data_IF_501955122066
#
_entry.id   IF_501955122066
#
_cell.length_a   1.000
_cell.length_b   1.000
_cell.length_c   1.000
_cell.angle_alpha   90.00
_cell.angle_beta   90.00
_cell.angle_gamma   90.00
#
_symmetry.space_group_name_H-M   'P 1'
#
loop_
_entity.id
_entity.type
_entity.pdbx_description
1 polymer ?
#
# COMPACT_ATOMS: atom_id res chain seq x y z
N UNK A 1 -4.64 14.19 14.05
CA UNK A 1 -4.20 15.00 13.73
C UNK A 1 -3.49 15.73 14.63
N UNK A 2 -2.34 15.59 14.89
CA UNK A 2 -1.48 16.14 16.42
C UNK A 2 -1.66 17.97 16.00
N UNK A 3 -2.36 18.45 17.35
CA UNK A 3 -2.21 19.76 17.30
C UNK A 3 -1.29 20.95 17.05
N UNK A 4 -1.18 22.05 16.33
CA UNK A 4 -0.27 22.85 16.15
C UNK A 4 0.69 23.23 17.17
N UNK A 5 -0.01 22.99 18.14
CA UNK A 5 1.18 23.55 19.47
C UNK A 5 1.66 22.61 19.64
N UNK A 6 1.77 21.45 19.38
CA UNK A 6 2.42 20.34 19.26
C UNK A 6 3.85 20.37 18.24
N UNK A 7 3.13 20.24 17.27
CA UNK A 7 4.21 19.52 16.09
C UNK A 7 4.93 21.49 15.81
N UNK A 8 4.22 21.95 16.29
CA UNK A 8 5.20 23.45 16.23
C UNK A 8 6.58 23.13 17.74
N UNK A 9 6.34 22.80 18.36
CA UNK A 9 7.04 23.10 19.16
C UNK A 9 8.36 22.74 19.42
N UNK A 10 8.80 21.80 18.62
CA UNK A 10 10.66 21.65 18.30
C UNK A 10 11.07 22.51 18.05
N UNK A 11 12.10 23.14 18.43
CA UNK A 11 12.87 24.05 17.83
C UNK A 11 13.41 24.00 16.41
N UNK A 12 13.92 23.23 15.89
CA UNK A 12 14.32 22.41 14.29
C UNK A 12 12.88 21.67 13.73
N UNK A 13 11.81 22.09 14.32
CA UNK A 13 10.27 21.26 13.37
C UNK A 13 9.85 20.31 14.18
N UNK A 14 9.21 19.52 13.46
CA UNK A 14 9.02 18.11 13.93
C UNK A 14 8.51 17.69 12.33
N UNK A 15 9.54 16.32 11.86
CA UNK A 15 9.57 15.81 10.68
C UNK A 15 8.71 14.49 10.78
N UNK A 16 8.09 13.82 9.83
CA UNK A 16 7.58 12.57 9.94
C UNK A 16 8.43 11.40 8.57
N UNK A 17 8.01 10.38 9.17
CA UNK A 17 8.26 9.58 8.02
C UNK A 17 7.42 8.46 7.07
N UNK A 18 6.97 8.86 5.63
CA UNK A 18 5.89 8.26 5.13
C UNK A 18 6.24 7.19 4.34
N UNK A 19 5.27 5.64 4.43
CA UNK A 19 6.03 4.88 3.67
C UNK A 19 5.38 4.80 1.95
N UNK A 20 5.70 6.28 1.28
CA UNK A 20 5.47 6.16 -0.21
C UNK A 20 6.50 7.26 -0.27
N UNK A 21 6.37 7.54 -1.90
CA UNK A 21 6.84 8.13 -2.48
C UNK A 21 5.90 9.66 -2.76
N UNK A 22 5.85 10.54 -1.37
CA UNK A 22 5.49 11.28 -1.77
C UNK A 22 5.50 12.65 -2.76
N UNK A 23 4.12 13.23 -3.44
CA UNK A 23 2.88 13.25 -3.21
C UNK A 23 1.69 12.11 -3.05
N UNK A 24 2.65 11.10 -4.18
CA UNK A 24 1.65 10.00 -4.14
C UNK A 24 1.35 9.04 -3.04
N UNK A 25 0.15 8.66 -2.82
CA UNK A 25 -0.33 7.70 -1.54
C UNK A 25 -0.16 8.57 -0.54
N UNK A 26 -0.52 9.69 -0.01
CA UNK A 26 -1.00 10.46 1.30
C UNK A 26 -2.04 9.96 1.90
N UNK A 27 -2.05 9.83 3.14
CA UNK A 27 -2.95 9.23 4.44
C UNK A 27 -2.61 7.65 4.81
N UNK A 28 -3.32 7.12 5.43
CA UNK A 28 -3.16 6.30 6.03
C UNK A 28 -2.76 4.69 6.28
N UNK A 29 -2.80 3.94 4.98
CA UNK A 29 -2.22 2.43 4.43
C UNK A 29 -1.35 2.72 2.92
N UNK A 30 -0.33 3.65 2.72
CA UNK A 30 0.25 3.71 1.88
C UNK A 30 1.18 2.62 1.25
N UNK A 31 1.50 1.81 1.80
CA UNK A 31 1.83 0.39 1.63
C UNK A 31 0.66 -0.53 0.79
N UNK A 32 0.01 -1.23 1.46
CA UNK A 32 -1.29 -1.35 0.94
C UNK A 32 -2.07 -0.98 -0.69
N UNK A 33 -2.15 0.67 -0.22
CA UNK A 33 -2.41 1.03 -1.87
C UNK A 33 -1.94 0.76 -2.54
N UNK A 34 -0.49 0.92 -2.69
CA UNK A 34 0.98 1.19 -3.85
C UNK A 34 1.09 -0.25 -4.19
N UNK A 35 0.51 -1.74 -3.65
CA UNK A 35 0.56 -3.09 -3.61
C UNK A 35 -0.66 -3.13 -4.64
N UNK A 36 -2.18 -2.81 -3.85
CA UNK A 36 -3.54 -3.13 -4.49
C UNK A 36 -3.70 -2.31 -5.74
N UNK A 37 -2.96 -1.10 -6.27
CA UNK A 37 -3.25 -0.76 -7.44
C UNK A 37 -1.88 -0.82 -8.42
N UNK A 38 -1.09 -1.99 -8.18
CA UNK A 38 -0.38 -2.63 -8.80
C UNK A 38 0.77 -2.04 -9.19
N UNK A 39 1.56 -0.99 -8.35
CA UNK A 39 2.45 -0.05 -8.11
C UNK A 39 3.90 -1.11 -8.74
N UNK A 40 4.75 -0.69 -9.59
CA UNK A 40 5.82 -1.34 -9.69
C UNK A 40 7.51 -0.67 -8.95
N UNK A 41 6.89 0.53 -7.94
CA UNK A 41 7.60 1.26 -6.96
C UNK A 41 7.03 2.05 -5.95
N UNK A 42 7.54 2.04 -4.75
CA UNK A 42 6.89 2.81 -3.66
C UNK A 42 8.53 2.82 -2.76
N UNK A 43 8.44 3.53 -1.98
CA UNK A 43 10.04 4.17 -1.04
C UNK A 43 9.30 4.75 -0.37
N UNK A 44 10.22 4.99 0.93
CA UNK A 44 9.89 5.82 2.12
C UNK A 44 10.24 7.83 1.84
N UNK A 45 9.83 8.34 2.31
CA UNK A 45 10.18 10.06 2.57
C UNK A 45 10.00 10.12 3.72
N UNK A 46 10.85 11.48 4.18
CA UNK A 46 11.05 11.92 5.34
C UNK A 46 10.31 13.68 4.86
N UNK A 47 10.21 14.20 5.45
CA UNK A 47 9.40 15.47 5.26
C UNK A 47 8.74 16.36 6.43
N UNK A 48 9.00 17.75 6.99
CA UNK A 48 8.59 18.18 7.85
C UNK A 48 7.39 18.83 7.39
N UNK A 49 6.39 18.41 8.60
CA UNK A 49 5.09 18.75 9.27
C UNK A 49 4.40 20.05 8.59
N UNK A 50 3.66 20.40 7.97
CA UNK A 50 2.35 21.38 7.79
C UNK A 50 1.27 21.15 8.85
N UNK A 51 0.37 22.46 8.19
CA UNK A 51 -1.23 21.76 8.73
C UNK A 51 -2.11 20.93 8.20
N UNK A 52 -1.33 20.57 6.61
CA UNK A 52 -2.31 19.88 6.03
C UNK A 52 -1.82 18.19 6.23
N UNK A 53 -2.09 17.36 5.75
CA UNK A 53 -1.98 16.35 6.07
C UNK A 53 -1.14 15.57 4.96
N UNK A 54 0.16 15.05 5.36
CA UNK A 54 0.78 14.32 4.54
C UNK A 54 1.29 15.64 3.30
N UNK A 55 1.25 16.87 3.59
CA UNK A 55 1.60 18.10 2.39
C UNK A 55 2.49 19.03 2.56
N UNK A 56 3.87 18.74 3.52
CA UNK A 56 4.89 19.44 4.01
C UNK A 56 6.09 19.23 3.32
N UNK A 57 6.85 19.57 3.32
CA UNK A 57 8.64 19.68 3.06
C UNK A 57 8.80 18.88 2.77
N UNK A 58 9.51 17.65 1.66
CA UNK A 58 10.51 16.84 1.30
C UNK A 58 11.71 17.02 2.00
N UNK A 59 12.20 15.85 2.88
CA UNK A 59 13.78 16.04 3.43
C UNK A 59 14.30 15.20 2.21
N UNK A 60 14.11 13.62 2.36
CA UNK A 60 14.51 13.47 1.65
C UNK A 60 13.55 11.94 0.84
N UNK A 61 14.01 11.43 0.11
CA UNK A 61 12.77 10.34 -0.66
C UNK A 61 14.23 9.10 -0.83
N UNK A 62 13.55 7.86 -0.67
CA UNK A 62 14.29 6.63 -1.26
C UNK A 62 13.49 5.60 -1.50
N UNK A 63 13.93 4.97 -3.08
CA UNK A 63 12.69 4.31 -3.37
C UNK A 63 12.97 2.64 -3.20
N UNK A 64 11.85 1.85 -3.54
CA UNK A 64 11.61 0.59 -3.04
C UNK A 64 11.23 -0.05 -4.22
N UNK A 65 11.42 -1.43 -5.10
CA UNK A 65 11.05 -1.82 -6.24
C UNK A 65 9.67 -3.08 -5.44
N UNK A 66 8.34 -2.87 -6.30
CA UNK A 66 7.74 -3.84 -5.90
C UNK A 66 7.29 -4.82 -6.66
N UNK A 67 8.47 -6.00 -6.59
CA UNK A 67 7.70 -7.42 -6.78
C UNK A 67 6.58 -8.43 -7.33
N UNK A 68 6.68 -8.72 -8.44
CA UNK A 68 5.30 -9.34 -8.83
C UNK A 68 4.95 -10.30 -7.49
N UNK A 69 5.53 -11.26 -6.78
CA UNK A 69 4.74 -11.95 -5.50
C UNK A 69 4.94 -11.30 -4.60
N UNK A 70 5.84 -9.58 -4.60
CA UNK A 70 5.80 -9.46 -3.16
C UNK A 70 4.17 -9.20 -2.45
N UNK A 71 3.88 -9.14 -1.22
CA UNK A 71 2.91 -9.32 -0.17
C UNK A 71 3.20 -7.52 0.30
N UNK A 72 2.15 -7.21 0.83
CA UNK A 72 2.50 -5.92 2.22
C UNK A 72 3.09 -6.31 3.20
N UNK A 73 3.27 -7.61 3.53
CA UNK A 73 3.85 -7.83 4.94
C UNK A 73 5.84 -8.00 3.67
N UNK A 74 5.93 -8.58 2.97
CA UNK A 74 6.98 -8.36 2.75
C UNK A 74 8.00 -7.20 2.31
N UNK A 75 7.28 -6.22 1.73
CA UNK A 75 7.55 -5.07 1.24
C UNK A 75 7.69 -4.03 2.74
N UNK A 76 6.70 -4.38 3.74
CA UNK A 76 6.64 -3.93 4.48
C UNK A 76 8.01 -4.11 5.34
N UNK A 77 8.62 -5.10 5.72
CA UNK A 77 10.15 -5.98 6.23
C UNK A 77 11.16 -4.56 5.55
N UNK A 78 10.96 -4.73 4.19
CA UNK A 78 12.05 -4.12 3.53
C UNK A 78 11.87 -2.26 3.86
N UNK A 79 10.85 -2.21 3.79
CA UNK A 79 10.67 -0.40 3.92
C UNK A 79 10.71 -0.02 5.19
N UNK A 80 10.58 -0.79 6.49
CA UNK A 80 10.83 -0.17 7.93
C UNK A 80 12.70 -0.20 7.65
N UNK A 81 13.49 -1.26 7.01
CA UNK A 81 14.96 -1.06 7.24
C UNK A 81 15.23 0.26 6.62
N UNK A 82 14.71 0.39 5.54
CA UNK A 82 14.76 1.71 4.40
C UNK A 82 14.66 2.69 5.08
N UNK A 83 13.02 2.84 5.84
CA UNK A 83 13.11 3.79 6.68
C UNK A 83 13.75 4.19 8.14
N UNK A 84 14.20 3.28 8.45
CA UNK A 84 14.87 3.48 9.31
C UNK A 84 16.67 4.29 9.56
N UNK A 85 16.98 3.93 8.21
CA UNK A 85 18.13 4.76 7.60
C UNK A 85 17.96 5.91 6.96
N UNK A 86 16.83 5.88 6.39
CA UNK A 86 16.23 7.37 6.19
C UNK A 86 15.98 8.69 7.31
N UNK A 87 15.33 7.97 8.16
CA UNK A 87 15.65 8.55 9.76
C UNK A 87 16.74 9.06 10.20
N UNK A 88 17.83 8.32 10.09
CA UNK A 88 19.34 8.73 10.61
C UNK A 88 19.60 9.76 9.57
N UNK A 89 19.84 10.00 8.21
CA UNK A 89 19.96 10.52 7.55
C UNK A 89 19.43 12.09 7.90
N UNK A 90 18.09 12.09 8.01
CA UNK A 90 17.47 12.98 8.25
C UNK A 90 18.04 14.04 9.35
N UNK A 91 17.90 12.89 10.46
CA UNK A 91 18.21 14.02 11.91
C UNK A 91 19.38 14.31 11.83
N UNK A 92 20.61 13.54 11.06
CA UNK A 92 21.71 14.09 11.15
C UNK A 92 22.29 15.40 9.92
N UNK A 93 21.62 15.48 8.99
CA UNK A 93 21.36 16.63 8.39
C UNK A 93 20.43 18.03 8.99
N UNK A 94 19.31 17.29 10.09
CA UNK A 94 18.41 18.16 10.53
C UNK A 94 19.72 18.99 11.78
N UNK A 95 20.65 18.46 12.53
CA UNK A 95 21.56 18.81 13.61
C UNK A 95 22.47 19.27 12.98
N UNK A 96 23.50 19.23 11.61
CA UNK A 96 23.87 20.03 10.55
C UNK A 96 23.29 21.42 10.31
N UNK A 97 22.30 21.59 10.58
CA UNK A 97 21.90 22.81 10.04
C UNK A 97 21.42 22.91 8.50
N UNK A 98 21.67 21.44 7.58
CA UNK A 98 21.94 21.26 6.47
C UNK A 98 21.00 20.65 5.67
N UNK A 99 19.41 20.47 6.39
CA UNK A 99 18.26 19.55 5.77
C UNK A 99 17.84 20.47 4.88
N UNK A 100 17.64 19.59 3.68
CA UNK A 100 16.84 20.39 2.52
C UNK A 100 15.33 20.15 2.57
N UNK A 101 14.68 21.42 2.20
CA UNK A 101 13.04 21.48 2.21
C UNK A 101 12.74 21.58 0.87
N UNK A 102 12.26 20.43 0.16
CA UNK A 102 11.59 20.57 -1.48
C UNK A 102 10.22 21.07 -0.99
N UNK A 103 9.52 21.76 -1.85
CA UNK A 103 8.20 21.76 -2.08
C UNK A 103 7.36 20.44 -2.28
N UNK A 104 6.66 19.88 -2.17
CA UNK A 104 6.05 18.36 -2.67
C UNK A 104 5.33 19.37 -4.24
N UNK A 105 5.94 18.81 -5.34
CA UNK A 105 5.48 18.97 -6.67
C UNK A 105 4.70 17.69 -7.08
N UNK A 106 3.80 18.29 -7.74
CA UNK A 106 2.43 17.02 -8.25
C UNK A 106 3.14 16.46 -9.48
N UNK A 107 3.17 15.45 -10.07
CA UNK A 107 3.73 14.91 -11.01
C UNK A 107 2.63 14.39 -11.76
N UNK A 108 1.46 14.34 -12.14
CA UNK A 108 0.17 13.96 -12.15
C UNK A 108 -1.08 13.97 -11.38
N UNK A 109 -1.99 12.96 -11.63
CA UNK A 109 -3.18 12.42 -10.97
C UNK A 109 -2.57 12.07 -9.46
N UNK A 110 -2.73 12.36 -8.29
CA UNK A 110 -2.46 11.77 -7.06
C UNK A 110 -3.67 10.90 -6.72
N UNK A 111 -2.65 9.47 -6.17
CA UNK A 111 -3.33 8.25 -5.79
C UNK A 111 -3.16 8.71 -4.23
N UNK A 112 -4.56 8.45 -3.51
CA UNK A 112 -4.79 8.77 -1.87
C UNK A 112 -4.67 7.81 -1.52
N UNK A 113 -4.00 7.16 -0.63
CA UNK A 113 -4.08 5.98 0.79
C UNK A 113 -5.35 5.92 2.19
N UNK A 114 -6.35 6.22 1.51
CA UNK A 114 -7.37 5.92 2.66
C UNK A 114 -7.04 4.85 3.96
N UNK A 115 -7.56 4.59 4.54
CA UNK A 115 -7.64 3.89 5.45
C UNK A 115 -8.25 2.62 5.57
N UNK A 116 -7.95 1.70 5.94
CA UNK A 116 -8.32 0.47 5.40
C UNK A 116 -9.08 0.06 6.42
N UNK A 117 -10.49 -0.97 5.97
CA UNK A 117 -11.55 -1.39 7.45
C UNK A 117 -11.80 -2.73 6.54
N UNK A 118 -12.41 -3.42 7.94
CA UNK A 118 -12.85 -4.79 7.43
C UNK A 118 -13.39 -4.98 6.33
N UNK A 119 -14.80 -4.45 5.97
CA UNK A 119 -15.96 -3.71 5.46
C UNK A 119 -15.02 -3.63 3.62
N UNK A 120 -13.90 -3.40 3.98
CA UNK A 120 -13.53 -2.40 2.42
C UNK A 120 -12.38 -4.21 1.75
N UNK A 121 -12.40 -5.14 2.64
CA UNK A 121 -11.54 -6.33 2.26
C UNK A 121 -12.32 -7.06 1.49
N UNK A 122 -13.18 -7.16 1.37
CA UNK A 122 -14.16 -7.91 0.73
C UNK A 122 -13.73 -7.91 -0.58
N UNK A 123 -13.93 -9.07 -1.14
CA UNK A 123 -13.09 -9.63 -2.47
C UNK A 123 -14.77 -9.47 -3.59
N UNK A 124 -14.26 -8.08 -4.23
CA UNK A 124 -15.44 -7.95 -5.56
C UNK A 124 -14.65 -8.77 -6.88
N UNK A 125 -15.34 -9.97 -7.12
CA UNK A 125 -15.28 -10.69 -8.15
C UNK A 125 -15.70 -10.37 -9.61
N UNK A 126 -16.42 -9.40 -9.53
CA UNK A 126 -16.85 -8.50 -10.89
C UNK A 126 -15.39 -7.64 -11.30
N UNK A 127 -14.12 -7.55 -10.64
CA UNK A 127 -12.90 -6.89 -10.92
C UNK A 127 -12.29 -7.80 -11.73
N UNK A 128 -11.34 -7.55 -12.31
CA UNK A 128 -10.24 -7.91 -13.41
C UNK A 128 -9.88 -8.52 -12.50
N UNK A 129 -8.75 -10.13 -13.10
CA UNK A 129 -8.30 -11.06 -12.39
C UNK A 129 -7.23 -10.59 -11.70
N UNK A 130 -6.14 -9.87 -12.32
CA UNK A 130 -4.94 -8.85 -12.06
C UNK A 130 -5.10 -8.27 -10.67
N UNK A 131 -6.37 -7.34 -10.94
CA UNK A 131 -6.61 -6.23 -9.81
C UNK A 131 -6.98 -7.14 -8.44
N UNK A 132 -8.18 -8.49 -8.62
CA UNK A 132 -8.32 -9.07 -7.38
C UNK A 132 -7.03 -9.53 -6.78
N UNK A 133 -5.99 -10.29 -7.93
CA UNK A 133 -4.92 -10.58 -7.50
C UNK A 133 -3.70 -9.86 -6.48
N UNK A 134 -3.76 -8.56 -7.02
CA UNK A 134 -3.13 -7.52 -6.37
C UNK A 134 -3.53 -6.81 -4.80
N UNK A 135 -5.08 -7.06 -5.45
CA UNK A 135 -5.99 -6.46 -3.70
C UNK A 135 -5.39 -7.82 -2.69
N UNK A 136 -5.50 -8.91 -3.09
CA UNK A 136 -5.05 -10.41 -2.08
C UNK A 136 -3.64 -10.31 -1.71
N UNK A 137 -3.09 -10.09 -2.19
CA UNK A 137 -1.11 -9.63 -1.71
C UNK A 137 -1.10 -7.73 -1.19
N UNK A 138 -1.94 -7.01 -1.56
CA UNK A 138 -2.65 -5.88 -1.33
C UNK A 138 -3.04 -5.86 0.14
N UNK A 139 -3.67 -7.05 0.88
CA UNK A 139 -4.08 -6.93 1.98
C UNK A 139 -3.33 -8.30 3.31
N UNK A 140 -2.54 -8.92 2.35
CA UNK A 140 -1.55 -10.41 2.92
C UNK A 140 -0.18 -9.55 3.96
N UNK A 141 -0.17 -9.71 4.94
CA UNK A 141 -0.73 -10.29 6.03
C UNK A 141 -1.62 -10.11 6.71
N UNK A 142 -2.28 -8.82 6.74
CA UNK A 142 -2.93 -8.06 7.53
C UNK A 142 -3.32 -6.95 6.91
N UNK A 143 -4.40 -6.66 6.28
CA UNK A 143 -6.12 -7.33 7.27
C UNK A 143 -6.57 -8.47 7.08
N UNK A 144 -5.88 -8.80 5.67
CA UNK A 144 -6.09 -10.05 4.74
C UNK A 144 -7.75 -9.98 4.05
N UNK A 145 -7.33 -9.92 2.97
CA UNK A 145 -8.69 -10.50 1.76
C UNK A 145 -9.97 -11.55 2.18
N UNK A 146 -10.71 -10.94 2.24
CA UNK A 146 -12.12 -12.00 2.71
C UNK A 146 -13.25 -12.56 1.14
N UNK A 147 -13.72 -13.26 1.94
CA UNK A 147 -14.91 -13.55 0.41
C UNK A 147 -16.06 -14.79 1.27
N UNK A 148 -17.55 -14.79 0.90
CA UNK A 148 -18.26 -15.71 1.20
C UNK A 148 -18.10 -16.68 0.35
N UNK A 149 -18.16 -18.28 0.82
CA UNK A 149 -18.47 -19.30 0.13
C UNK A 149 -19.21 -20.03 0.34
N UNK A 150 -20.36 -20.77 -0.05
CA UNK A 150 -21.83 -21.14 0.42
C UNK A 150 -21.94 -20.84 1.48
N UNK A 151 -22.19 -19.41 1.70
CA UNK A 151 -22.24 -19.09 3.08
C UNK A 151 -21.42 -19.05 4.59
N UNK A 152 -19.96 -18.92 4.10
CA UNK A 152 -18.89 -19.41 5.07
C UNK A 152 -17.98 -17.85 4.84
N UNK A 153 -17.18 -17.11 5.83
CA UNK A 153 -16.50 -16.35 5.11
C UNK A 153 -15.17 -17.11 5.13
N UNK A 154 -14.17 -16.80 4.16
CA UNK A 154 -13.04 -17.25 4.24
C UNK A 154 -11.85 -16.23 3.75
N UNK A 155 -10.88 -16.26 4.53
CA UNK A 155 -9.87 -15.51 4.25
C UNK A 155 -8.96 -15.98 3.11
N UNK A 156 -8.47 -14.90 2.13
CA UNK A 156 -7.77 -15.38 0.80
C UNK A 156 -6.48 -14.78 1.53
N UNK A 157 -5.09 -15.58 1.47
CA UNK A 157 -4.09 -15.16 1.38
C UNK A 157 -3.08 -15.00 0.27
N UNK A 158 -3.31 -16.00 -0.57
CA UNK A 158 -2.97 -16.08 -1.81
C UNK A 158 -3.42 -16.77 -2.82
N UNK A 159 -3.32 -16.13 -4.45
CA UNK A 159 -4.13 -15.89 -5.39
C UNK A 159 -3.44 -16.20 -6.93
N UNK A 160 -3.50 -16.61 -7.85
CA UNK A 160 -2.54 -16.79 -9.12
C UNK A 160 -3.66 -16.26 -10.14
N UNK A 161 -3.64 -16.08 -11.05
CA UNK A 161 -4.34 -15.68 -12.23
C UNK A 161 -3.99 -16.83 -13.05
N UNK A 162 -5.09 -17.19 -14.15
CA UNK A 162 -5.29 -18.48 -15.06
C UNK A 162 -6.49 -18.05 -15.95
N UNK A 163 -5.36 -17.82 -17.16
CA UNK A 163 -6.12 -16.99 -18.37
C UNK A 163 -6.94 -18.19 -18.91
N UNK A 164 -8.04 -17.32 -19.58
CA UNK A 164 -9.35 -17.68 -20.08
C UNK A 164 -10.73 -18.51 -19.27
N UNK A 165 -10.83 -19.25 -20.35
CA UNK A 165 -12.79 -19.62 -19.26
C UNK A 165 -13.54 -19.05 -19.64
N UNK A 166 -14.88 -19.82 -19.33
CA UNK A 166 -16.04 -19.13 -19.42
C UNK A 166 -16.98 -18.84 -18.01
N UNK A 167 -17.98 -18.56 -18.06
CA UNK A 167 -18.93 -17.67 -16.68
C UNK A 167 -18.77 -16.59 -16.43
N UNK A 168 -19.84 -16.07 -15.58
CA UNK A 168 -20.17 -15.01 -14.61
C UNK A 168 -18.77 -14.60 -13.48
N UNK A 169 -18.58 -13.73 -14.00
CA UNK A 169 -17.85 -13.03 -12.10
C UNK A 169 -18.65 -13.87 -10.94
N UNK A 170 -17.78 -14.13 -9.71
CA UNK A 170 -17.89 -15.35 -8.99
C UNK A 170 -18.24 -16.63 -9.41
N UNK A 171 -18.65 -17.51 -10.36
CA UNK A 171 -18.52 -18.75 -10.65
C UNK A 171 -17.47 -19.55 -10.05
N UNK A 172 -17.59 -20.31 -9.36
CA UNK A 172 -16.28 -21.23 -9.06
C UNK A 172 -16.13 -22.59 -9.61
N UNK A 173 -15.14 -23.06 -9.58
CA UNK A 173 -14.68 -24.43 -10.25
C UNK A 173 -13.89 -24.85 -9.41
N UNK A 174 -13.70 -26.76 -9.35
CA UNK A 174 -12.94 -26.79 -8.04
C UNK A 174 -12.66 -28.41 -8.40
N UNK A 175 -11.51 -29.26 -8.53
CA UNK A 175 -11.29 -30.48 -8.39
C UNK A 175 -11.73 -31.70 -7.22
N UNK A 176 -12.42 -30.52 -6.05
CA UNK A 176 -12.70 -30.88 -4.52
C UNK A 176 -11.19 -31.44 -4.15
N UNK A 177 -9.70 -31.54 -4.79
CA UNK A 177 -8.63 -31.93 -4.39
C UNK A 177 -7.25 -30.72 -3.90
N UNK A 178 -7.03 -30.27 -5.30
CA UNK A 178 -5.92 -29.60 -5.39
C UNK A 178 -6.38 -28.01 -5.82
N UNK A 179 -7.25 -27.43 -6.31
CA UNK A 179 -7.56 -26.22 -6.99
C UNK A 179 -9.29 -25.85 -6.22
N UNK A 180 -9.23 -24.53 -5.89
CA UNK A 180 -10.39 -23.72 -6.30
C UNK A 180 -10.02 -22.58 -6.97
N UNK A 181 -10.51 -21.89 -8.30
CA UNK A 181 -10.71 -21.03 -8.45
C UNK A 181 -12.03 -20.78 -8.75
N UNK A 182 -11.93 -19.13 -8.85
CA UNK A 182 -13.29 -17.85 -8.53
C UNK A 182 -13.25 -17.60 -10.07
N UNK A 183 -14.06 -17.12 -10.90
CA UNK A 183 -14.25 -16.58 -11.95
C UNK A 183 -14.14 -14.91 -11.71
N UNK A 184 -12.95 -14.32 -12.05
CA UNK A 184 -13.10 -12.69 -12.18
C UNK A 184 -13.86 -12.14 -13.74
N UNK A 185 -14.09 -10.60 -14.00
CA UNK A 185 -14.60 -10.49 -15.05
C UNK A 185 -14.11 -11.22 -16.05
N UNK A 186 -12.13 -11.02 -16.34
CA UNK A 186 -11.91 -11.03 -17.26
C UNK A 186 -11.46 -12.71 -17.63
N UNK A 187 -10.75 -13.13 -16.13
CA UNK A 187 -10.15 -14.37 -16.10
C UNK A 187 -10.26 -15.20 -15.03
N UNK A 188 -9.68 -16.29 -14.65
CA UNK A 188 -9.75 -16.93 -13.78
C UNK A 188 -8.84 -16.67 -12.56
N UNK A 189 -9.18 -16.67 -11.14
CA UNK A 189 -8.66 -16.24 -10.18
C UNK A 189 -8.37 -17.78 -9.22
N UNK A 190 -7.27 -18.68 -9.33
CA UNK A 190 -6.88 -19.82 -8.46
C UNK A 190 -6.78 -19.57 -6.98
N UNK A 191 -7.55 -19.76 -5.66
CA UNK A 191 -7.07 -19.67 -4.72
C UNK A 191 -6.88 -20.28 -3.90
#
# INVERSE_FOLDING_TARGET
MLPETVWSMPELGTFNLHASLLPQYRGAAPIHWAVINGERETGVTTFFLKHEIDTGSIIFQDREPIHEDDTVGSLYGRLMTKGSTLVLKTVKAIEAGNAPAFPQHDSGPLKHAPKIFRETCEIKWDRPANEIRNFIRGLNPFPTAWTTLRGKSFKILRAQVQPGGDGVPGTIETDEKTFLRVRAADEWVRI
#
